data_IF_004970719559
#
_entry.id   IF_004970719559
#
_cell.length_a   1.000
_cell.length_b   1.000
_cell.length_c   1.000
_cell.angle_alpha   90.00
_cell.angle_beta   90.00
_cell.angle_gamma   90.00
#
_symmetry.space_group_name_H-M   'P 1'
#
loop_
_entity.id
_entity.type
_entity.pdbx_description
1 polymer ?
#
# COMPACT_ATOMS: atom_id res chain seq x y z
N UNK A 1 -53.95 -48.21 -45.41
CA UNK A 1 -52.85 -47.19 -45.49
C UNK A 1 -52.96 -46.03 -44.45
N UNK A 2 -51.58 -45.83 -43.60
CA UNK A 2 -51.46 -44.85 -42.64
C UNK A 2 -50.38 -43.92 -42.77
N UNK A 3 -50.96 -42.76 -43.07
CA UNK A 3 -50.17 -41.57 -42.93
C UNK A 3 -49.27 -41.35 -42.23
N UNK A 4 -48.05 -40.98 -41.89
CA UNK A 4 -47.22 -40.40 -41.07
C UNK A 4 -46.88 -38.63 -41.54
N UNK A 5 -47.28 -38.42 -40.64
CA UNK A 5 -46.77 -36.45 -40.95
C UNK A 5 -46.08 -36.77 -40.28
N UNK A 6 -44.74 -36.01 -40.68
CA UNK A 6 -43.25 -35.79 -40.11
C UNK A 6 -43.35 -34.47 -39.76
N UNK A 7 -43.30 -33.77 -38.73
CA UNK A 7 -43.12 -32.26 -37.87
C UNK A 7 -41.65 -32.31 -37.97
N UNK A 8 -41.24 -31.31 -38.53
CA UNK A 8 -39.95 -30.59 -38.67
C UNK A 8 -39.65 -29.73 -37.85
N UNK A 9 -39.10 -30.06 -36.52
CA UNK A 9 -38.80 -28.88 -35.52
C UNK A 9 -37.52 -28.23 -36.12
N UNK A 10 -37.72 -26.73 -36.49
CA UNK A 10 -36.61 -25.96 -37.08
C UNK A 10 -36.53 -25.74 -35.89
N UNK A 11 -34.74 -25.59 -35.25
CA UNK A 11 -34.20 -25.09 -33.91
C UNK A 11 -33.64 -24.20 -34.68
N UNK A 12 -34.37 -22.91 -34.01
CA UNK A 12 -33.55 -21.45 -34.50
C UNK A 12 -32.09 -21.09 -33.24
N UNK A 13 -31.59 -21.58 -33.56
CA UNK A 13 -29.91 -21.07 -32.46
C UNK A 13 -29.67 -20.01 -32.63
N UNK A 14 -30.21 -19.34 -31.97
CA UNK A 14 -29.56 -17.80 -31.35
C UNK A 14 -28.23 -18.05 -31.15
N UNK A 15 -27.79 -17.76 -32.22
CA UNK A 15 -26.33 -16.98 -31.92
C UNK A 15 -25.90 -15.85 -30.90
N UNK A 16 -26.36 -15.99 -29.66
CA UNK A 16 -25.86 -14.79 -28.43
C UNK A 16 -24.25 -14.43 -29.16
N UNK A 17 -24.25 -13.44 -29.52
CA UNK A 17 -23.19 -12.78 -30.15
C UNK A 17 -22.35 -12.50 -28.33
N UNK A 18 -20.93 -13.04 -28.26
CA UNK A 18 -20.13 -13.08 -27.04
C UNK A 18 -19.94 -12.02 -27.12
N UNK A 19 -20.14 -10.61 -26.39
CA UNK A 19 -19.97 -9.64 -26.16
C UNK A 19 -18.18 -9.82 -25.55
N UNK A 20 -17.90 -9.07 -26.06
CA UNK A 20 -16.56 -9.69 -25.24
C UNK A 20 -16.51 -9.03 -24.14
N UNK A 21 -16.51 -10.01 -23.47
CA UNK A 21 -16.30 -10.38 -21.55
C UNK A 21 -15.11 -8.93 -21.34
N UNK A 22 -15.33 -7.73 -20.65
CA UNK A 22 -14.18 -7.15 -20.16
C UNK A 22 -13.23 -7.90 -19.73
N UNK A 23 -11.95 -7.58 -20.54
CA UNK A 23 -10.47 -8.34 -20.10
C UNK A 23 -10.01 -7.94 -18.99
N UNK A 24 -10.20 -9.13 -18.35
CA UNK A 24 -9.62 -9.12 -16.88
C UNK A 24 -8.36 -8.58 -16.49
N UNK A 25 -8.02 -7.45 -15.78
CA UNK A 25 -6.72 -6.96 -15.58
C UNK A 25 -5.80 -7.41 -14.19
N UNK A 26 -4.88 -6.71 -14.27
CA UNK A 26 -4.38 -6.29 -12.57
C UNK A 26 -4.40 -4.98 -11.95
N UNK A 27 -4.65 -5.31 -10.83
CA UNK A 27 -5.23 -4.09 -9.64
C UNK A 27 -3.97 -4.27 -8.70
N UNK A 28 -3.90 -3.53 -8.75
CA UNK A 28 -2.89 -3.15 -6.73
C UNK A 28 -3.75 -3.00 -5.88
N UNK A 29 -3.42 -4.57 -4.71
CA UNK A 29 -4.85 -5.07 -3.48
C UNK A 29 -4.42 -4.17 -2.60
N UNK A 30 -3.08 -4.14 -2.31
CA UNK A 30 -2.11 -3.79 -1.08
C UNK A 30 -0.47 -3.71 -1.68
N UNK A 31 -0.34 -2.68 -0.78
CA UNK A 31 0.91 -2.44 -1.00
C UNK A 31 1.89 -1.86 0.82
N UNK A 32 2.96 -1.94 0.42
CA UNK A 32 3.80 -1.57 1.73
C UNK A 32 5.09 -1.07 1.27
N UNK A 33 4.90 0.62 0.79
CA UNK A 33 5.93 1.15 0.48
C UNK A 33 7.67 0.87 1.41
N UNK A 34 8.60 -0.11 0.69
CA UNK A 34 9.49 -0.24 1.42
C UNK A 34 10.37 0.84 1.55
N UNK A 35 10.94 1.33 2.78
CA UNK A 35 12.48 1.84 2.60
C UNK A 35 13.95 0.97 3.27
N UNK A 36 14.64 1.33 3.78
CA UNK A 36 15.57 0.47 4.83
C UNK A 36 17.41 0.98 4.62
N UNK A 37 18.33 0.22 4.27
CA UNK A 37 18.11 -0.81 5.27
C UNK A 37 17.44 -1.23 6.98
N UNK A 38 17.45 -2.35 7.15
CA UNK A 38 16.35 -2.50 9.02
C UNK A 38 17.69 -2.42 9.06
N UNK A 39 18.29 -1.85 10.36
CA UNK A 39 16.79 -1.40 11.15
C UNK A 39 16.15 0.28 10.72
N UNK A 40 16.96 1.42 10.43
CA UNK A 40 16.70 2.31 10.39
C UNK A 40 14.91 2.41 9.35
N UNK A 41 14.56 3.22 10.19
CA UNK A 41 13.18 3.74 9.74
C UNK A 41 12.55 4.27 11.32
N UNK A 42 11.08 4.23 11.45
CA UNK A 42 10.00 4.80 12.03
C UNK A 42 9.28 3.94 12.72
N UNK A 43 9.72 2.22 13.03
CA UNK A 43 8.30 1.37 13.33
C UNK A 43 7.71 1.77 14.27
N UNK A 44 6.40 1.41 14.71
CA UNK A 44 5.29 1.28 15.85
C UNK A 44 4.82 -0.14 16.51
N UNK A 45 5.16 0.36 17.70
CA UNK A 45 4.59 -1.39 18.36
C UNK A 45 5.79 -2.81 18.12
N UNK A 46 6.83 -2.45 17.31
CA UNK A 46 7.42 -3.46 17.36
C UNK A 46 8.35 -4.11 18.12
N UNK A 47 8.34 -5.38 18.75
CA UNK A 47 9.01 -5.78 19.90
C UNK A 47 10.19 -6.11 19.29
N UNK A 48 11.35 -6.57 20.47
CA UNK A 48 12.42 -6.74 20.34
C UNK A 48 12.66 -7.86 19.25
N UNK A 49 13.30 -7.04 17.85
CA UNK A 49 14.02 -8.35 17.12
C UNK A 49 15.35 -9.31 17.57
N UNK A 50 15.88 -8.75 18.27
CA UNK A 50 17.33 -9.43 18.97
C UNK A 50 17.62 -10.82 18.62
N UNK A 51 16.75 -11.84 19.11
CA UNK A 51 16.41 -12.84 18.88
C UNK A 51 15.72 -13.62 17.60
N UNK A 52 14.86 -13.14 17.15
CA UNK A 52 14.66 -13.29 15.36
C UNK A 52 15.75 -12.82 14.35
N UNK A 53 16.30 -11.98 14.40
CA UNK A 53 16.76 -11.16 13.69
C UNK A 53 18.32 -10.31 14.88
N UNK A 54 19.40 -11.41 15.02
CA UNK A 54 20.62 -11.12 16.19
C UNK A 54 21.41 -9.90 15.44
N UNK A 55 21.40 -9.72 14.16
CA UNK A 55 22.51 -9.30 13.59
C UNK A 55 21.82 -7.91 12.70
N UNK A 56 21.81 -6.63 12.03
CA UNK A 56 21.09 -5.99 11.26
C UNK A 56 22.40 -6.43 9.59
N UNK A 57 23.45 -6.35 10.01
CA UNK A 57 24.02 -6.64 9.19
C UNK A 57 23.93 -7.69 8.33
N UNK A 58 23.89 -9.03 8.96
CA UNK A 58 23.41 -10.48 8.38
C UNK A 58 22.42 -11.02 7.98
N UNK A 59 21.24 -9.57 8.49
CA UNK A 59 19.52 -9.93 8.04
C UNK A 59 18.94 -11.46 8.66
N UNK A 60 18.20 -11.45 8.09
CA UNK A 60 17.89 -13.39 8.15
C UNK A 60 19.13 -14.14 7.48
N UNK A 61 18.93 -15.31 8.66
CA UNK A 61 19.78 -16.10 8.49
C UNK A 61 18.81 -17.50 8.25
N UNK A 62 19.06 -18.13 6.98
CA UNK A 62 18.53 -19.14 6.69
C UNK A 62 16.74 -19.55 7.58
N UNK A 63 15.73 -18.64 7.33
CA UNK A 63 14.68 -18.62 8.41
C UNK A 63 13.51 -17.85 7.21
N UNK A 64 12.23 -18.05 8.10
CA UNK A 64 11.14 -18.21 7.28
C UNK A 64 10.58 -16.87 7.35
N UNK A 65 9.82 -16.08 6.84
CA UNK A 65 8.92 -14.92 7.35
C UNK A 65 8.19 -15.53 6.87
N UNK A 66 6.50 -15.18 7.32
CA UNK A 66 4.95 -14.56 7.76
C UNK A 66 4.47 -13.78 7.64
N UNK A 67 4.29 -12.75 6.64
CA UNK A 67 3.40 -11.74 6.46
C UNK A 67 2.28 -11.57 6.20
N UNK A 68 1.59 -10.93 7.01
CA UNK A 68 -0.33 -10.83 7.27
C UNK A 68 -0.28 -9.21 6.51
N UNK A 69 -1.20 -9.27 5.30
CA UNK A 69 -1.29 -8.28 4.51
C UNK A 69 -2.84 -8.28 4.41
N UNK A 70 -3.59 -7.05 4.33
CA UNK A 70 -5.12 -6.80 4.25
C UNK A 70 -5.56 -6.54 2.86
N UNK A 71 -5.83 -7.42 1.46
CA UNK A 71 -6.54 -6.95 0.25
C UNK A 71 -7.30 -6.31 0.50
N UNK A 72 -7.29 -5.47 -0.46
CA UNK A 72 -8.85 -3.96 -0.33
C UNK A 72 -9.66 -4.98 -1.03
N UNK A 73 -9.57 -5.30 -2.65
CA UNK A 73 -10.32 -5.82 -3.49
C UNK A 73 -9.41 -7.44 -3.59
N UNK A 74 -10.71 -8.17 -3.71
CA UNK A 74 -10.19 -9.53 -4.74
C UNK A 74 -10.56 -10.56 -5.64
N UNK A 75 -9.67 -11.07 -6.30
CA UNK A 75 -9.68 -11.85 -7.42
C UNK A 75 -9.41 -13.33 -7.23
N UNK A 76 -9.85 -13.85 -8.24
CA UNK A 76 -9.85 -15.80 -8.43
C UNK A 76 -7.65 -15.74 -8.36
N UNK A 77 -7.32 -15.16 -8.58
CA UNK A 77 -5.92 -14.96 -9.39
C UNK A 77 -4.93 -13.81 -8.40
N UNK A 78 -3.52 -13.88 -7.91
CA UNK A 78 -3.52 -13.18 -7.08
C UNK A 78 -1.28 -13.09 -7.81
N UNK A 79 -0.53 -12.14 -7.30
CA UNK A 79 0.56 -12.34 -7.50
C UNK A 79 1.22 -11.17 -6.78
N UNK A 80 2.44 -11.65 -6.17
CA UNK A 80 3.33 -10.63 -5.20
C UNK A 80 4.30 -9.97 -5.51
N UNK A 81 4.65 -8.59 -4.93
CA UNK A 81 6.03 -8.02 -5.45
C UNK A 81 7.07 -8.17 -4.63
N UNK A 82 8.00 -9.06 -4.23
CA UNK A 82 9.60 -9.38 -3.57
C UNK A 82 10.19 -8.40 -3.85
N UNK A 83 11.03 -7.46 -2.94
CA UNK A 83 11.66 -6.01 -3.44
C UNK A 83 12.75 -6.37 -2.65
N UNK A 84 14.21 -5.98 -3.01
CA UNK A 84 15.32 -6.00 -3.07
C UNK A 84 15.92 -4.62 -2.66
N UNK A 85 14.88 -3.91 -2.65
CA UNK A 85 15.44 -2.15 -3.15
C UNK A 85 16.44 -1.40 -2.33
N UNK A 86 16.68 -2.12 -1.22
CA UNK A 86 17.79 -1.26 0.05
C UNK A 86 18.81 -2.42 0.59
N UNK A 87 18.93 -3.74 -0.16
CA UNK A 87 20.08 -4.43 0.82
C UNK A 87 21.52 -4.55 0.09
N UNK A 88 22.31 -4.93 0.59
CA UNK A 88 23.39 -4.61 0.05
C UNK A 88 24.15 -6.17 -0.47
N UNK A 89 23.18 -7.33 -0.52
CA UNK A 89 23.65 -8.40 -1.16
C UNK A 89 22.49 -9.12 -1.44
N UNK A 90 22.80 -10.12 -2.34
CA UNK A 90 21.53 -10.51 -3.27
C UNK A 90 20.99 -11.49 -1.98
N UNK A 91 19.75 -11.61 -2.58
CA UNK A 91 18.80 -12.42 -1.10
C UNK A 91 18.02 -13.29 -2.54
N UNK A 92 18.30 -14.87 -1.96
CA UNK A 92 17.86 -15.80 -2.31
C UNK A 92 16.66 -16.11 -1.90
N UNK A 93 15.17 -15.94 -2.57
CA UNK A 93 13.74 -16.54 -1.98
C UNK A 93 13.63 -17.79 -2.44
N UNK A 94 12.98 -18.47 -1.96
CA UNK A 94 12.46 -19.97 -1.98
C UNK A 94 11.24 -20.28 -0.87
N UNK A 95 10.37 -21.41 -1.33
CA UNK A 95 9.58 -21.68 -0.82
C UNK A 95 8.27 -20.94 -0.83
N UNK A 96 8.21 -19.99 -1.44
CA UNK A 96 6.99 -19.28 -1.29
C UNK A 96 5.63 -19.24 -1.57
N UNK A 97 4.57 -18.97 -0.27
CA UNK A 97 3.26 -19.33 -0.43
C UNK A 97 2.57 -18.27 -0.19
N UNK A 98 1.12 -18.75 -0.75
CA UNK A 98 0.11 -17.74 -0.34
C UNK A 98 -1.25 -18.17 0.08
N UNK A 99 -1.91 -17.82 1.38
CA UNK A 99 -2.98 -18.71 1.94
C UNK A 99 -3.46 -17.61 2.50
N UNK A 100 -5.13 -17.94 2.95
CA UNK A 100 -5.98 -17.27 3.64
C UNK A 100 -5.51 -16.92 5.08
N UNK A 101 -5.36 -16.05 5.91
CA UNK A 101 -4.71 -16.14 7.37
C UNK A 101 -6.04 -16.31 8.22
N UNK A 102 -5.99 -16.87 9.22
CA UNK A 102 -6.57 -17.84 10.00
C UNK A 102 -6.94 -16.61 11.25
N UNK A 103 -5.87 -16.62 12.48
CA UNK A 103 -5.15 -16.70 13.17
C UNK A 103 -3.68 -16.57 14.04
N UNK A 104 -3.02 -15.30 14.65
CA UNK A 104 -1.62 -15.92 15.41
C UNK A 104 -1.09 -15.99 13.28
N UNK A 105 -0.39 -16.68 13.43
CA UNK A 105 0.30 -16.95 12.21
C UNK A 105 0.00 -18.12 11.46
N UNK A 106 -1.04 -18.68 12.03
CA UNK A 106 -1.57 -20.16 11.32
C UNK A 106 -2.22 -19.50 9.98
N UNK A 107 -2.11 -20.42 9.01
CA UNK A 107 -2.94 -20.80 7.56
C UNK A 107 -4.22 -21.53 7.51
N UNK A 108 -5.22 -20.84 7.21
CA UNK A 108 -6.26 -21.48 7.16
C UNK A 108 -6.43 -22.70 6.41
N UNK A 109 -6.64 -24.26 6.67
CA UNK A 109 -6.06 -25.34 6.21
C UNK A 109 -6.63 -25.35 4.82
N UNK A 110 -5.63 -25.98 4.22
CA UNK A 110 -5.87 -26.16 2.75
C UNK A 110 -5.83 -24.90 1.74
N UNK A 111 -5.67 -23.36 2.12
CA UNK A 111 -5.72 -22.32 1.33
C UNK A 111 -4.06 -22.29 1.45
N UNK A 112 -3.08 -22.90 2.05
CA UNK A 112 -1.90 -22.25 1.63
C UNK A 112 -1.57 -23.34 -0.01
N UNK A 113 -1.06 -22.11 -0.79
CA UNK A 113 -0.94 -22.11 -2.19
C UNK A 113 1.09 -21.66 -2.90
N UNK A 114 1.31 -22.88 -3.26
CA UNK A 114 3.04 -22.03 -3.89
C UNK A 114 3.13 -21.02 -4.83
N UNK A 115 3.68 -20.32 -4.47
CA UNK A 115 4.13 -19.01 -5.88
C UNK A 115 5.13 -19.54 -6.43
N UNK A 116 5.57 -19.16 -7.44
CA UNK A 116 6.17 -19.03 -8.47
C UNK A 116 6.93 -17.94 -9.18
N UNK A 117 8.18 -17.85 -9.89
CA UNK A 117 9.03 -16.61 -10.83
C UNK A 117 9.12 -17.45 -11.76
N UNK A 118 9.17 -16.62 -12.57
CA UNK A 118 10.27 -16.60 -14.07
C UNK A 118 9.34 -17.52 -15.14
N UNK A 119 7.95 -18.01 -14.92
CA UNK A 119 7.39 -18.89 -15.48
C UNK A 119 7.19 -20.59 -14.83
N UNK A 120 7.13 -20.61 -13.85
CA UNK A 120 7.80 -21.95 -12.19
C UNK A 120 8.85 -21.93 -11.83
N UNK A 121 9.64 -21.11 -11.80
CA UNK A 121 10.33 -21.20 -11.14
C UNK A 121 10.45 -21.08 -9.52
N UNK A 122 10.77 -21.99 -8.53
CA UNK A 122 10.12 -22.35 -6.78
C UNK A 122 10.98 -21.37 -6.08
N UNK A 123 11.96 -20.85 -7.17
CA UNK A 123 13.19 -19.88 -6.28
C UNK A 123 13.35 -18.10 -6.91
N UNK A 124 13.95 -17.33 -6.27
CA UNK A 124 14.17 -16.28 -7.38
C UNK A 124 15.55 -15.47 -6.26
N UNK A 125 16.49 -14.86 -7.03
CA UNK A 125 17.33 -13.95 -6.38
C UNK A 125 17.61 -12.51 -6.77
N UNK A 126 17.09 -11.80 -5.54
CA UNK A 126 17.60 -10.68 -6.49
C UNK A 126 18.48 -9.92 -5.54
N UNK A 127 19.13 -9.02 -7.01
CA UNK A 127 20.60 -8.26 -6.23
C UNK A 127 19.75 -7.06 -5.49
N UNK A 128 21.02 -6.19 -5.15
CA UNK A 128 20.64 -5.09 -4.83
C UNK A 128 20.18 -4.37 -5.24
N UNK A 129 18.98 -3.27 -5.51
CA UNK A 129 17.75 -2.41 -5.93
C UNK A 129 17.17 -3.33 -6.72
N UNK A 130 16.90 -4.50 -7.00
CA UNK A 130 15.95 -5.11 -7.99
C UNK A 130 14.77 -5.51 -7.08
N UNK A 131 13.46 -5.91 -7.78
CA UNK A 131 11.94 -6.58 -7.31
C UNK A 131 11.74 -7.15 -8.35
N UNK A 132 10.82 -8.04 -7.94
CA UNK A 132 9.81 -9.17 -8.96
C UNK A 132 8.48 -9.14 -8.53
N UNK A 133 7.89 -9.18 -9.75
CA UNK A 133 6.47 -9.85 -9.85
C UNK A 133 6.65 -11.37 -9.59
N UNK A 134 5.65 -11.93 -8.94
CA UNK A 134 5.49 -13.57 -8.60
C UNK A 134 4.61 -13.68 -10.03
N UNK A 135 4.65 -14.88 -10.51
CA UNK A 135 3.59 -15.37 -11.99
C UNK A 135 2.29 -15.62 -11.04
N UNK A 136 1.05 -15.65 -12.06
CA UNK A 136 0.06 -15.75 -11.43
C UNK A 136 0.08 -17.21 -10.20
N UNK A 137 -0.93 -16.60 -9.24
CA UNK A 137 -1.04 -17.85 -8.51
C UNK A 137 -2.88 -17.85 -8.45
N UNK A 138 -3.46 -18.90 -8.61
CA UNK A 138 -4.76 -18.79 -8.03
C UNK A 138 -5.35 -19.64 -6.65
N UNK A 139 -5.98 -18.82 -6.43
CA UNK A 139 -6.52 -18.05 -4.98
C UNK A 139 -7.89 -18.97 -5.34
N UNK A 140 -7.88 -20.73 -4.53
CA UNK A 140 -9.46 -21.51 -5.06
C UNK A 140 -10.28 -21.12 -3.46
N UNK A 141 -10.24 -20.44 -2.81
CA UNK A 141 -10.66 -19.94 -1.29
C UNK A 141 -11.26 -18.64 -1.90
N UNK A 142 -10.97 -17.85 -3.06
CA UNK A 142 -11.48 -17.14 -3.93
C UNK A 142 -12.64 -17.36 -4.46
N UNK A 143 -13.75 -18.03 -4.90
CA UNK A 143 -14.64 -18.45 -5.58
C UNK A 143 -15.57 -17.27 -5.66
N UNK A 144 -15.68 -16.91 -4.94
CA UNK A 144 -16.95 -15.01 -5.20
C UNK A 144 -16.21 -13.75 -4.54
N UNK A 145 -14.93 -13.89 -5.43
CA UNK A 145 -14.59 -12.59 -4.82
C UNK A 145 -15.36 -10.81 -4.74
N UNK A 146 -16.96 -10.97 -5.12
CA UNK A 146 -17.16 -9.93 -5.09
C UNK A 146 -18.31 -10.21 -3.99
N UNK A 147 -18.61 -11.40 -3.35
CA UNK A 147 -19.10 -11.71 -2.08
C UNK A 147 -18.82 -11.06 -0.80
N UNK A 148 -19.19 -10.74 0.29
CA UNK A 148 -18.90 -10.33 1.45
C UNK A 148 -17.88 -11.06 2.23
N UNK A 149 -18.15 -12.49 1.90
CA UNK A 149 -16.99 -13.56 2.72
C UNK A 149 -15.76 -13.30 2.88
N UNK A 150 -15.30 -12.47 1.86
CA UNK A 150 -13.60 -11.97 2.24
C UNK A 150 -13.13 -10.37 2.51
N UNK A 151 -14.41 -10.37 2.97
CA UNK A 151 -14.63 -8.53 3.50
C UNK A 151 -13.85 -8.41 4.35
N UNK A 152 -12.48 -7.48 4.62
CA UNK A 152 -11.84 -7.72 5.74
C UNK A 152 -10.87 -9.08 6.12
N UNK A 153 -11.06 -9.64 5.30
CA UNK A 153 -10.48 -10.95 5.86
C UNK A 153 -8.56 -10.62 5.24
N UNK A 154 -7.79 -11.47 5.55
CA UNK A 154 -5.86 -11.19 5.49
C UNK A 154 -5.28 -12.39 4.30
N UNK A 155 -4.50 -12.18 4.13
CA UNK A 155 -3.26 -12.71 3.56
C UNK A 155 -2.49 -13.23 4.36
N UNK A 156 -1.75 -14.45 4.20
CA UNK A 156 -0.48 -15.07 4.76
C UNK A 156 0.56 -14.99 3.88
N UNK A 157 1.53 -14.34 3.30
CA UNK A 157 2.23 -14.57 2.32
C UNK A 157 4.02 -15.00 3.05
N UNK A 158 3.73 -16.09 2.71
CA UNK A 158 4.98 -17.09 4.01
C UNK A 158 6.34 -17.19 2.75
N UNK A 159 7.59 -17.20 3.10
CA UNK A 159 8.97 -17.25 2.41
C UNK A 159 9.89 -17.53 3.10
N UNK A 160 10.63 -18.31 2.67
CA UNK A 160 12.33 -18.40 3.05
C UNK A 160 13.38 -18.00 2.71
N UNK A 161 14.16 -17.19 3.41
CA UNK A 161 15.23 -16.51 3.21
C UNK A 161 16.90 -17.78 2.80
N UNK A 162 17.25 -18.07 1.89
CA UNK A 162 18.30 -19.32 2.07
C UNK A 162 19.56 -18.46 2.09
N UNK A 163 20.40 -18.82 3.01
CA UNK A 163 21.25 -17.95 3.72
C UNK A 163 21.44 -17.00 4.47
N UNK A 164 22.40 -15.92 4.11
CA UNK A 164 22.01 -14.30 4.93
C UNK A 164 21.81 -13.77 4.12
N UNK A 165 20.73 -12.85 4.64
CA UNK A 165 20.38 -11.89 3.33
C UNK A 165 21.12 -10.54 3.34
N UNK A 166 21.71 -10.47 4.23
CA UNK A 166 22.83 -9.18 4.73
C UNK A 166 21.84 -7.85 4.77
N UNK A 167 21.79 -6.59 5.28
CA UNK A 167 20.85 -5.60 5.33
C UNK A 167 19.80 -6.00 4.65
N UNK A 168 18.40 -5.94 5.46
CA UNK A 168 17.15 -5.77 4.59
C UNK A 168 16.20 -4.43 4.70
N UNK A 169 15.78 -4.72 3.01
CA UNK A 169 14.54 -4.08 2.99
C UNK A 169 13.57 -4.46 3.68
N UNK A 170 12.95 -2.81 4.24
CA UNK A 170 11.70 -3.27 4.84
C UNK A 170 10.56 -1.94 4.75
N UNK A 171 8.90 -2.61 5.20
CA UNK A 171 8.04 -0.87 5.62
C UNK A 171 8.50 -1.21 7.43
N UNK A 172 8.76 -0.27 7.87
CA UNK A 172 9.03 -0.05 9.44
C UNK A 172 7.86 -0.35 9.98
N UNK A 173 7.05 0.43 9.63
CA UNK A 173 5.50 0.76 10.14
C UNK A 173 4.22 -0.21 9.86
N UNK A 174 4.39 -1.41 9.86
CA UNK A 174 3.00 -2.13 8.91
C UNK A 174 2.21 -2.10 10.60
N UNK A 175 2.13 -1.88 11.26
CA UNK A 175 0.77 -1.63 12.42
C UNK A 175 -0.17 -2.76 12.51
N UNK A 176 0.68 -3.99 11.56
CA UNK A 176 -0.03 -5.19 11.05
C UNK A 176 0.97 -6.58 11.54
N UNK A 177 0.84 -7.34 12.72
CA UNK A 177 1.52 -8.52 13.62
C UNK A 177 1.66 -9.53 11.89
N UNK A 178 3.05 -9.80 12.30
CA UNK A 178 3.46 -10.53 11.25
C UNK A 178 4.24 -11.37 11.61
N UNK A 179 4.93 -12.19 11.40
CA UNK A 179 5.52 -13.59 12.17
C UNK A 179 7.00 -14.20 11.46
N UNK A 180 7.83 -14.68 12.44
CA UNK A 180 9.19 -14.85 11.62
C UNK A 180 9.42 -16.53 12.46
N UNK A 181 10.18 -17.03 11.60
CA UNK A 181 11.03 -17.88 12.30
C UNK A 181 12.63 -17.73 13.29
N UNK A 182 13.29 -19.03 14.18
CA UNK A 182 14.33 -18.46 14.34
C UNK A 182 15.13 -18.71 13.08
N UNK A 183 16.19 -17.86 13.32
CA UNK A 183 17.35 -17.73 12.75
C UNK A 183 18.11 -19.73 12.29
N UNK A 184 18.41 -20.15 11.39
CA UNK A 184 18.57 -21.17 10.99
C UNK A 184 17.62 -22.39 10.85
N UNK A 185 16.76 -22.09 10.93
CA UNK A 185 15.21 -22.95 11.42
C UNK A 185 14.72 -23.68 9.79
N UNK A 186 15.58 -23.08 8.35
CA UNK A 186 15.27 -23.68 7.31
C UNK A 186 13.65 -23.22 7.02
N UNK A 187 13.54 -23.96 5.79
CA UNK A 187 12.29 -23.60 5.25
C UNK A 187 11.00 -24.00 6.30
N UNK A 188 9.95 -23.18 6.51
CA UNK A 188 8.47 -23.15 7.23
C UNK A 188 7.77 -22.78 6.05
N UNK A 189 7.63 -22.16 5.24
CA UNK A 189 6.86 -21.51 4.66
C UNK A 189 5.65 -22.26 4.15
N UNK A 190 5.56 -23.63 3.79
CA UNK A 190 4.08 -24.44 3.34
C UNK A 190 3.37 -24.66 5.00
N UNK A 191 3.83 -24.66 5.95
CA UNK A 191 3.66 -25.34 7.06
C UNK A 191 2.46 -24.15 7.43
N UNK A 192 1.12 -25.11 7.44
CA UNK A 192 -0.15 -23.61 7.66
C UNK A 192 -0.17 -23.99 9.49
N UNK A 193 0.10 -24.36 10.29
CA UNK A 193 0.15 -24.30 11.79
C UNK A 193 0.85 -23.24 12.03
N UNK A 194 0.65 -22.72 13.30
CA UNK A 194 1.76 -21.18 13.64
C UNK A 194 2.96 -22.04 14.28
N UNK A 195 2.86 -23.54 14.95
CA UNK A 195 3.55 -23.31 15.72
C UNK A 195 5.21 -23.58 15.55
N UNK A 196 5.50 -23.02 13.95
CA UNK A 196 6.77 -22.79 13.64
C UNK A 196 7.57 -21.23 13.36
N UNK A 197 6.27 -20.58 13.71
CA UNK A 197 6.73 -19.12 13.84
C UNK A 197 6.78 -18.40 15.42
N UNK A 198 7.18 -18.71 15.99
CA UNK A 198 7.50 -18.23 17.93
C UNK A 198 7.86 -16.50 17.70
N UNK A 199 8.40 -15.86 16.41
CA UNK A 199 8.61 -14.43 17.00
C UNK A 199 7.78 -13.61 16.16
N UNK A 200 6.93 -12.61 16.56
CA UNK A 200 6.38 -11.37 15.79
C UNK A 200 7.05 -10.03 15.40
N UNK A 201 6.26 -9.42 14.43
CA UNK A 201 6.90 -8.33 14.35
C UNK A 201 5.99 -7.03 13.33
N UNK A 202 6.12 -5.82 13.90
CA UNK A 202 4.93 -5.02 13.29
C UNK A 202 5.79 -4.08 11.65
N UNK A 203 6.10 -4.71 11.26
CA UNK A 203 7.05 -4.53 10.41
C UNK A 203 6.65 -5.80 9.21
N UNK A 204 6.78 -5.06 7.74
CA UNK A 204 7.07 -6.30 6.39
C UNK A 204 8.36 -5.97 5.60
N UNK A 205 8.95 -7.39 5.63
CA UNK A 205 9.80 -7.27 4.93
C UNK A 205 10.21 -7.85 3.45
N UNK A 206 10.72 -7.18 2.95
CA UNK A 206 10.67 -7.87 0.85
C UNK A 206 9.60 -7.77 0.63
N UNK A 207 8.68 -7.84 1.24
CA UNK A 207 7.63 -7.65 0.60
C UNK A 207 6.67 -6.26 -0.18
N UNK A 208 6.49 -5.88 -1.16
CA UNK A 208 6.25 -4.24 -1.40
C UNK A 208 4.89 -4.06 -2.15
N UNK A 209 4.20 -5.10 -2.72
CA UNK A 209 2.47 -5.18 -3.38
C UNK A 209 2.47 -6.46 -3.55
N UNK A 210 0.69 -6.56 -3.67
CA UNK A 210 -0.26 -7.68 -3.69
C UNK A 210 -1.29 -7.30 -4.89
N UNK A 211 -1.19 -7.88 -6.39
CA UNK A 211 -2.19 -7.52 -6.94
C UNK A 211 -3.32 -8.80 -7.04
N UNK A 212 -4.39 -8.61 -7.48
CA UNK A 212 -5.45 -9.22 -7.75
C UNK A 212 -5.84 -8.81 -9.28
N UNK A 213 -5.98 -10.25 -9.58
CA UNK A 213 -6.79 -10.02 -11.20
C UNK A 213 -8.55 -9.66 -11.13
N UNK A 214 -8.67 -9.14 -11.80
CA UNK A 214 -10.00 -8.42 -11.53
C UNK A 214 -10.51 -7.91 -12.54
N UNK A 215 -11.93 -7.87 -12.78
CA UNK A 215 -12.61 -7.19 -13.52
C UNK A 215 -11.93 -5.66 -13.93
N UNK A 216 -12.05 -5.48 -15.68
CA UNK A 216 -11.73 -4.28 -16.12
C UNK A 216 -11.80 -3.05 -15.42
N UNK A 217 -13.04 -2.72 -14.93
CA UNK A 217 -13.83 -1.60 -14.42
C UNK A 217 -12.87 -1.24 -13.12
N UNK A 218 -12.02 -2.23 -12.56
CA UNK A 218 -12.01 -2.31 -11.36
C UNK A 218 -10.69 -1.12 -11.13
N UNK A 219 -10.01 -0.54 -9.78
CA UNK A 219 -8.82 0.27 -9.90
C UNK A 219 -8.32 0.75 -8.80
N UNK A 220 -7.02 1.15 -8.58
CA UNK A 220 -6.32 1.59 -7.20
C UNK A 220 -6.50 2.74 -6.80
N UNK A 221 -6.75 3.55 -6.29
CA UNK A 221 -6.52 4.69 -5.20
C UNK A 221 -5.29 4.59 -4.24
N UNK A 222 -4.01 5.14 -4.74
CA UNK A 222 -2.35 5.17 -3.84
C UNK A 222 -3.11 6.57 -2.79
N UNK A 223 -3.05 6.13 -1.67
CA UNK A 223 -2.45 6.81 -0.45
C UNK A 223 -1.43 7.25 0.17
N UNK A 224 -0.64 8.37 -1.11
CA UNK A 224 0.82 8.49 -0.98
C UNK A 224 0.83 9.65 0.12
N UNK A 225 2.02 9.35 0.89
CA UNK A 225 2.32 10.22 2.43
C UNK A 225 2.89 9.93 3.43
N UNK A 226 2.91 10.61 4.30
CA UNK A 226 4.57 10.30 5.39
C UNK A 226 3.51 9.64 6.93
N UNK A 227 4.28 9.43 7.90
CA UNK A 227 3.44 9.09 8.79
C UNK A 227 2.17 9.14 9.48
N UNK A 228 1.38 10.34 8.71
CA UNK A 228 -0.16 10.41 8.95
C UNK A 228 -0.91 9.29 8.23
N UNK A 229 -0.31 9.32 7.22
CA UNK A 229 -0.63 7.98 5.86
C UNK A 229 -0.17 6.62 6.52
N UNK A 230 0.84 6.96 7.03
CA UNK A 230 1.29 5.34 7.36
C UNK A 230 0.29 4.74 8.36
N UNK A 231 0.13 6.03 9.16
CA UNK A 231 -0.88 5.34 10.35
C UNK A 231 0.25 5.48 11.82
N UNK A 232 1.11 6.23 12.04
CA UNK A 232 1.29 6.47 13.47
C UNK A 232 0.10 7.10 14.10
N UNK A 233 0.72 5.97 15.65
CA UNK A 233 -0.96 6.32 16.28
C UNK A 233 -1.91 5.33 15.97
N UNK A 234 -2.33 4.98 15.04
CA UNK A 234 -3.43 4.11 14.98
C UNK A 234 -3.38 2.23 15.66
N UNK A 235 -4.65 1.73 15.32
CA UNK A 235 -4.45 0.32 16.44
C UNK A 235 -3.61 -0.19 15.93
N UNK A 236 -3.00 -1.44 16.52
CA UNK A 236 -2.15 -2.50 15.50
C UNK A 236 -3.41 -3.41 15.44
N UNK A 237 -3.52 -4.41 14.27
CA UNK A 237 -4.31 -4.52 13.24
C UNK A 237 -5.30 -4.69 13.52
N UNK A 238 -5.61 -3.12 13.57
CA UNK A 238 -6.77 -2.64 13.75
C UNK A 238 -7.64 -2.07 12.50
N UNK A 239 -6.78 -2.07 11.62
CA UNK A 239 -7.01 -1.32 10.54
C UNK A 239 -7.54 -0.10 10.17
N UNK A 240 -7.61 1.02 11.30
CA UNK A 240 -8.02 2.41 11.53
C UNK A 240 -7.46 2.95 10.83
N UNK A 241 -6.28 3.35 9.56
CA UNK A 241 -6.03 4.25 9.59
C UNK A 241 -7.15 5.26 8.65
N UNK A 242 -6.57 6.39 8.26
CA UNK A 242 -7.66 7.33 7.32
C UNK A 242 -7.80 6.60 5.97
N UNK A 243 -6.59 5.88 5.04
CA UNK A 243 -6.95 5.24 4.29
C UNK A 243 -8.17 3.82 4.42
N UNK A 244 -7.70 3.27 5.12
CA UNK A 244 -8.43 2.51 5.45
C UNK A 244 -10.52 2.55 5.55
N UNK A 245 -10.40 3.73 6.69
CA UNK A 245 -11.91 4.25 6.69
C UNK A 245 -12.45 4.65 5.21
N UNK A 246 -11.58 5.29 4.27
CA UNK A 246 -11.71 5.49 2.65
C UNK A 246 -12.42 4.35 2.35
N UNK A 247 -11.47 3.83 2.22
CA UNK A 247 -12.24 1.67 1.69
C UNK A 247 -13.03 1.29 2.19
N UNK A 248 -13.27 1.52 3.28
CA UNK A 248 -14.54 0.56 3.78
C UNK A 248 -15.78 1.89 2.96
N UNK A 249 -15.64 3.14 2.98
CA UNK A 249 -16.62 4.03 3.23
C UNK A 249 -16.95 3.88 1.24
N UNK A 250 -15.97 3.87 0.32
CA UNK A 250 -15.75 3.46 -1.13
C UNK A 250 -16.25 1.86 -1.64
N UNK A 251 -15.91 0.90 -0.34
CA UNK A 251 -16.43 -0.64 -0.97
C UNK A 251 -17.88 -0.09 -0.54
N UNK A 252 -18.58 0.15 0.58
CA UNK A 252 -19.89 0.56 1.09
C UNK A 252 -20.84 1.16 -0.41
N UNK A 253 -20.34 1.74 -1.18
CA UNK A 253 -20.76 2.55 -2.50
C UNK A 253 -20.38 2.16 -3.45
N UNK A 254 -19.52 1.05 -3.75
CA UNK A 254 -18.69 0.58 -4.92
C UNK A 254 -18.52 -0.70 -5.11
N UNK A 255 -19.13 -1.23 -3.78
CA UNK A 255 -18.85 -2.63 -3.69
C UNK A 255 -17.16 -3.23 -3.99
N UNK A 256 -16.40 -4.36 -4.57
CA UNK A 256 -15.35 -4.65 -4.45
C UNK A 256 -14.83 -4.07 -6.19
N UNK A 257 -14.86 -3.17 -5.92
CA UNK A 257 -14.81 -2.05 -7.37
C UNK A 257 -12.99 -1.66 -7.19
N UNK A 258 -13.10 -0.63 -6.06
CA UNK A 258 -11.88 0.35 -5.51
C UNK A 258 -10.93 -0.40 -4.48
N UNK A 259 -9.80 -0.58 -4.79
CA UNK A 259 -8.85 -0.88 -3.89
C UNK A 259 -8.25 0.59 -3.58
N UNK A 260 -8.46 0.67 -1.72
CA UNK A 260 -7.16 1.99 -1.67
C UNK A 260 -5.78 1.14 -1.10
N UNK A 261 -4.90 1.91 -1.74
CA UNK A 261 -3.16 1.12 -0.92
C UNK A 261 -3.21 2.04 -0.14
N UNK A 262 -1.93 1.42 0.95
CA UNK A 262 -1.39 2.81 1.78
C UNK A 262 0.69 2.87 1.08
N UNK A 263 0.56 4.31 0.70
CA UNK A 263 2.14 3.82 0.52
C UNK A 263 2.49 4.90 1.37
N UNK A 264 2.24 5.07 2.39
CA UNK A 264 2.88 6.06 3.83
C UNK A 264 4.28 5.32 4.19
N UNK A 265 5.16 6.44 4.47
CA UNK A 265 6.48 6.01 5.30
C UNK A 265 6.80 6.78 6.19
N UNK A 266 6.53 6.61 7.32
CA UNK A 266 6.74 7.76 8.60
C UNK A 266 7.91 8.07 8.45
N UNK A 267 8.20 9.47 8.53
CA UNK A 267 8.98 10.46 8.74
C UNK A 267 9.12 10.88 6.86
N UNK A 268 8.49 10.32 5.96
CA UNK A 268 9.02 10.81 4.59
C UNK A 268 8.94 12.23 4.41
N UNK A 269 9.35 13.01 3.21
CA UNK A 269 9.62 14.07 3.10
C UNK A 269 9.60 14.03 1.22
N UNK A 270 8.89 15.48 0.85
CA UNK A 270 9.00 15.60 -0.41
C UNK A 270 10.03 15.42 -1.43
N UNK A 271 10.84 16.48 -0.64
CA UNK A 271 12.15 16.93 -1.75
C UNK A 271 13.04 16.24 -1.23
N UNK A 272 13.37 15.99 0.29
CA UNK A 272 14.20 15.26 1.09
C UNK A 272 13.76 14.30 1.70
N UNK A 273 15.37 12.87 1.85
CA UNK A 273 16.47 13.51 1.72
C UNK A 273 17.16 14.00 0.37
N UNK A 274 18.43 14.27 0.21
CA UNK A 274 18.60 14.88 -1.21
C UNK A 274 19.29 13.29 -2.05
N UNK A 275 20.06 13.01 -1.08
CA UNK A 275 20.42 11.70 -1.04
C UNK A 275 20.12 10.57 -0.20
N UNK A 276 19.88 9.40 -0.60
CA UNK A 276 19.29 8.30 0.00
C UNK A 276 19.91 6.97 -0.52
N UNK A 277 20.03 5.52 0.60
CA UNK A 277 20.94 4.70 0.01
C UNK A 277 21.57 3.67 1.53
N UNK A 278 21.97 2.31 1.00
CA UNK A 278 22.24 1.78 2.60
C UNK A 278 23.59 2.24 2.98
N UNK A 279 24.35 3.38 2.38
CA UNK A 279 25.50 3.92 2.98
C UNK A 279 25.39 4.86 3.87
N UNK A 280 24.01 5.81 3.54
CA UNK A 280 23.23 7.00 4.05
C UNK A 280 21.96 6.91 4.08
N UNK A 281 21.59 6.32 4.97
CA UNK A 281 20.17 5.71 5.13
C UNK A 281 19.48 6.85 6.20
N UNK A 282 17.91 7.31 6.17
CA UNK A 282 17.37 8.36 6.33
C UNK A 282 15.85 7.80 6.97
N UNK A 283 15.66 8.00 8.44
CA UNK A 283 14.85 6.92 8.85
C UNK A 283 13.61 7.25 8.29
N UNK A 284 13.40 8.08 7.41
CA UNK A 284 12.09 8.64 6.69
C UNK A 284 12.00 8.00 4.95
N UNK A 285 12.98 7.51 4.89
CA UNK A 285 13.45 6.75 3.32
C UNK A 285 13.59 7.59 2.86
N UNK A 286 13.56 7.34 1.15
CA UNK A 286 13.98 8.54 -0.18
C UNK A 286 12.67 9.37 -0.40
N UNK A 287 12.79 10.43 -0.72
CA UNK A 287 11.77 11.31 -0.86
C UNK A 287 11.18 10.90 -1.80
N UNK A 288 9.63 11.56 -1.40
CA UNK A 288 8.45 11.41 -2.23
C UNK A 288 8.72 11.61 -3.77
N UNK A 289 9.57 12.27 -4.36
CA UNK A 289 9.79 12.16 -5.72
C UNK A 289 10.59 11.44 -5.95
N UNK A 290 11.35 10.83 -5.42
CA UNK A 290 12.95 9.68 -5.42
C UNK A 290 11.75 8.27 -5.65
N UNK A 291 10.56 8.02 -4.65
CA UNK A 291 10.03 7.02 -4.36
C UNK A 291 8.55 7.02 -5.57
N UNK A 292 8.52 8.01 -5.81
CA UNK A 292 7.48 7.70 -7.20
C UNK A 292 7.06 6.67 -8.23
N UNK A 293 7.76 6.12 -8.93
CA UNK A 293 7.91 5.47 -9.69
C UNK A 293 7.94 4.41 -9.08
N UNK A 294 8.12 4.07 -7.65
CA UNK A 294 7.79 2.48 -7.17
C UNK A 294 7.18 2.73 -6.46
N UNK A 295 6.81 3.38 -5.88
CA UNK A 295 5.74 3.54 -4.38
C UNK A 295 4.32 4.21 -5.44
N UNK A 296 4.25 4.38 -6.61
CA UNK A 296 3.26 4.67 -6.85
C UNK A 296 2.95 3.97 -8.57
N UNK A 297 4.19 4.44 -9.60
CA UNK A 297 3.64 4.44 -10.79
C UNK A 297 3.81 2.70 -11.27
N UNK A 298 4.66 2.28 -10.83
CA UNK A 298 4.47 0.90 -10.87
C UNK A 298 3.19 -0.07 -10.48
N UNK A 299 2.81 0.88 -9.72
CA UNK A 299 1.40 -0.06 -9.17
C UNK A 299 0.38 -0.43 -10.36
N UNK A 300 -0.44 -1.71 -10.68
CA UNK A 300 -1.12 -1.78 -11.04
C UNK A 300 -2.67 -1.17 -11.57
N UNK A 301 -3.05 -0.35 -12.23
CA UNK A 301 -4.45 -0.15 -12.14
C UNK A 301 -4.77 1.47 -11.55
N UNK A 302 -3.61 2.06 -11.31
CA UNK A 302 -3.90 3.20 -10.54
C UNK A 302 -4.82 4.25 -11.68
N UNK A 303 -5.68 4.76 -10.39
CA UNK A 303 -6.65 5.98 -10.89
C UNK A 303 -6.50 6.92 -10.78
N UNK A 304 -6.09 6.73 -9.36
CA UNK A 304 -6.34 8.03 -8.35
C UNK A 304 -4.96 7.85 -7.50
N UNK A 305 -4.31 9.22 -7.10
CA UNK A 305 -3.42 9.33 -6.01
C UNK A 305 -4.06 10.42 -5.16
N UNK A 306 -3.74 10.01 -3.73
CA UNK A 306 -3.83 11.10 -2.71
C UNK A 306 -3.09 11.71 -1.97
N UNK A 307 -2.52 12.96 -1.94
CA UNK A 307 -0.92 13.30 -1.66
C UNK A 307 -0.91 14.12 -0.39
N UNK A 308 -0.81 13.25 0.33
CA UNK A 308 -0.71 14.31 1.67
C UNK A 308 0.59 13.84 2.29
N UNK A 309 1.33 14.46 2.03
CA UNK A 309 2.90 15.00 2.47
C UNK A 309 3.60 16.60 2.29
N UNK A 310 4.82 16.93 3.49
CA UNK A 310 5.35 18.11 3.41
C UNK A 310 5.44 18.54 4.75
N UNK A 311 4.86 18.09 5.90
CA UNK A 311 4.77 18.37 7.26
C UNK A 311 6.94 18.10 7.90
N UNK A 312 6.99 17.00 7.41
CA UNK A 312 8.38 16.54 7.54
C UNK A 312 9.61 17.37 7.11
N UNK A 313 9.10 18.40 5.69
CA UNK A 313 10.03 19.25 4.86
C UNK A 313 10.39 20.00 5.71
N UNK A 314 9.45 20.35 6.96
CA UNK A 314 9.36 21.67 7.65
C UNK A 314 9.83 21.16 9.32
N UNK A 315 9.93 19.98 9.09
CA UNK A 315 10.66 19.78 10.71
C UNK A 315 12.17 20.21 10.69
N UNK A 316 12.93 20.23 11.45
CA UNK A 316 14.13 20.81 12.14
C UNK A 316 15.26 20.32 11.14
N UNK A 317 14.58 18.69 11.08
CA UNK A 317 15.55 17.83 10.32
C UNK A 317 15.56 18.25 8.80
N UNK A 318 14.35 18.74 8.25
CA UNK A 318 14.00 18.35 6.82
C UNK A 318 13.99 20.45 6.75
N UNK A 319 13.93 21.45 7.09
CA UNK A 319 14.00 22.84 6.88
C UNK A 319 13.61 23.44 5.74
N UNK A 320 12.87 23.21 5.22
CA UNK A 320 12.48 23.65 3.59
C UNK A 320 11.94 24.73 3.60
N UNK A 321 11.68 25.46 2.99
CA UNK A 321 11.20 26.82 2.23
C UNK A 321 9.78 26.01 1.96
N UNK A 322 8.51 26.61 2.21
CA UNK A 322 7.42 26.28 1.87
C UNK A 322 7.28 26.21 0.08
N UNK A 323 8.01 27.21 -0.71
CA UNK A 323 7.75 27.29 -2.25
C UNK A 323 8.81 26.06 -2.67
N UNK A 324 9.95 25.43 -1.86
CA UNK A 324 10.42 24.69 -2.34
C UNK A 324 9.60 22.82 -2.46
N UNK A 325 9.02 22.93 -1.43
CA UNK A 325 8.29 21.54 -1.10
C UNK A 325 6.54 21.95 -2.41
N UNK A 326 6.20 23.43 -2.60
CA UNK A 326 4.79 23.54 -3.21
C UNK A 326 5.53 23.20 -5.01
N UNK A 327 6.96 23.76 -5.50
CA UNK A 327 7.79 23.32 -6.16
C UNK A 327 7.85 22.05 -6.96
N UNK A 328 8.17 20.86 -5.74
CA UNK A 328 8.12 19.33 -5.59
C UNK A 328 7.29 18.84 -5.77
N UNK A 329 5.57 19.41 -5.06
CA UNK A 329 4.37 18.76 -5.53
C UNK A 329 4.04 18.49 -7.15
N UNK A 330 4.27 20.23 -7.26
CA UNK A 330 4.31 20.53 -9.18
C UNK A 330 5.09 19.61 -10.03
N UNK A 331 5.95 19.14 -9.58
CA UNK A 331 7.20 18.21 -10.34
C UNK A 331 6.43 17.00 -10.14
N UNK A 332 6.11 16.51 -8.93
CA UNK A 332 5.48 14.95 -8.76
C UNK A 332 4.34 14.66 -9.37
N UNK A 333 3.29 16.06 -9.67
CA UNK A 333 1.90 15.73 -9.95
C UNK A 333 2.15 15.99 -12.00
N UNK A 334 3.05 16.61 -12.22
CA UNK A 334 3.30 16.43 -13.36
C UNK A 334 4.00 15.10 -14.23
N UNK A 335 5.02 14.26 -13.06
CA UNK A 335 5.20 13.33 -13.37
C UNK A 335 4.27 12.13 -13.63
N UNK A 336 3.43 12.32 -12.32
CA UNK A 336 2.47 11.09 -12.16
C UNK A 336 1.36 11.09 -13.40
N UNK A 337 0.91 12.88 -13.86
CA UNK A 337 0.24 12.36 -15.18
C UNK A 337 0.60 12.71 -16.85
N UNK A 338 2.36 12.43 -17.01
CA UNK A 338 2.90 11.95 -17.61
C UNK A 338 3.15 10.25 -17.69
N UNK A 339 3.21 9.56 -16.64
CA UNK A 339 3.31 8.05 -16.67
C UNK A 339 1.89 7.46 -16.50
N UNK A 340 1.24 8.05 -16.18
CA UNK A 340 -0.39 7.60 -16.33
C UNK A 340 -1.22 8.27 -16.62
N UNK A 341 -1.67 8.26 -17.68
CA UNK A 341 -2.73 9.03 -18.51
C UNK A 341 -3.42 9.07 -17.84
N UNK A 342 -4.41 10.13 -17.37
CA UNK A 342 -5.49 10.10 -16.99
C UNK A 342 -6.03 10.09 -15.44
N UNK A 343 -4.71 10.03 -14.75
CA UNK A 343 -4.50 10.17 -13.09
C UNK A 343 -5.76 11.18 -12.75
N UNK A 344 -6.16 11.14 -11.77
CA UNK A 344 -6.40 12.26 -10.82
C UNK A 344 -5.61 11.97 -9.47
N UNK A 345 -5.25 13.53 -9.51
CA UNK A 345 -4.25 13.64 -8.04
C UNK A 345 -4.67 14.37 -7.04
N UNK A 346 -5.35 14.08 -5.99
CA UNK A 346 -5.78 14.59 -5.16
C UNK A 346 -5.08 14.99 -3.75
N UNK A 347 -5.08 16.71 -3.60
CA UNK A 347 -4.38 17.01 -3.04
C UNK A 347 -5.06 17.01 -1.38
N UNK A 348 -4.05 16.71 -0.49
CA UNK A 348 -4.57 16.21 0.98
C UNK A 348 -3.91 17.61 1.88
N UNK A 349 -4.72 18.59 2.33
CA UNK A 349 -3.70 19.57 3.11
C UNK A 349 -3.32 18.74 4.52
N UNK A 350 -2.31 19.67 5.34
CA UNK A 350 -1.51 19.19 6.18
C UNK A 350 -1.95 19.41 7.14
N UNK A 351 -2.67 18.51 8.17
CA UNK A 351 -2.89 18.51 9.98
C UNK A 351 -2.19 19.53 10.16
N UNK A 352 -2.44 19.95 11.51
CA UNK A 352 -2.07 20.53 12.43
C UNK A 352 -0.76 20.13 13.07
N UNK A 353 0.55 20.46 13.84
CA UNK A 353 1.56 20.34 14.00
C UNK A 353 2.31 21.02 15.09
N UNK A 354 1.44 22.39 15.51
CA UNK A 354 1.38 23.17 16.24
C UNK A 354 1.57 22.88 17.83
N UNK A 355 2.49 22.75 18.62
CA UNK A 355 2.84 22.71 20.00
C UNK A 355 2.76 20.69 20.24
N UNK A 356 3.58 20.12 18.82
CA UNK A 356 3.51 18.79 18.60
C UNK A 356 4.74 18.54 19.85
N UNK A 357 5.02 17.65 20.76
CA UNK A 357 5.99 17.57 21.53
C UNK A 357 7.18 16.92 21.73
N UNK A 358 6.96 16.42 19.93
CA UNK A 358 8.20 15.57 19.22
C UNK A 358 9.67 16.71 19.12
N UNK A 359 10.58 16.71 19.35
CA UNK A 359 12.01 17.56 19.65
C UNK A 359 11.55 18.16 18.02
N UNK A 360 11.42 18.00 16.87
CA UNK A 360 11.32 18.24 15.28
C UNK A 360 10.37 18.85 15.07
N UNK A 361 9.32 19.04 15.34
CA UNK A 361 8.05 19.82 15.35
C UNK A 361 7.87 20.63 16.16
N UNK A 362 6.20 21.18 16.02
CA UNK A 362 5.53 21.99 17.52
C UNK A 362 5.71 23.29 17.50
N UNK A 363 6.93 23.75 16.51
CA UNK A 363 7.34 24.84 16.71
C UNK A 363 6.15 26.41 15.59
N UNK A 364 6.34 27.45 15.46
CA UNK A 364 5.50 28.37 14.72
C UNK A 364 5.87 28.90 13.72
N UNK A 365 7.11 28.70 13.42
CA UNK A 365 7.70 28.69 11.91
C UNK A 365 7.21 27.61 10.92
N UNK A 366 7.13 26.11 11.84
CA UNK A 366 7.03 25.41 10.86
C UNK A 366 5.23 25.27 10.95
N UNK A 367 4.82 25.59 11.44
CA UNK A 367 2.81 25.81 11.44
C UNK A 367 2.68 27.05 10.17
N UNK A 368 3.50 28.44 10.05
CA UNK A 368 3.40 29.39 9.18
C UNK A 368 3.53 28.43 7.35
N UNK A 369 4.86 27.80 7.44
CA UNK A 369 4.78 26.87 6.27
C UNK A 369 3.98 25.47 5.85
N UNK A 370 3.23 25.12 6.56
CA UNK A 370 2.72 24.21 6.70
C UNK A 370 0.85 25.23 6.04
N UNK A 371 0.60 26.30 6.92
CA UNK A 371 0.25 27.25 6.44
C UNK A 371 0.00 27.62 4.93
N UNK A 372 0.76 27.87 4.55
CA UNK A 372 1.41 28.95 3.14
C UNK A 372 1.28 27.88 2.03
N UNK A 373 1.61 25.70 2.46
CA UNK A 373 1.51 24.82 2.21
C UNK A 373 0.05 24.72 2.06
N UNK A 374 -0.79 24.34 2.57
CA UNK A 374 -2.50 24.23 2.67
C UNK A 374 -3.04 25.22 1.69
N UNK A 375 -2.64 26.27 2.23
CA UNK A 375 -3.03 27.47 1.11
C UNK A 375 -3.05 27.37 -0.18
N UNK A 376 -1.81 27.10 -1.24
CA UNK A 376 -1.32 26.16 -2.12
C UNK A 376 -1.96 24.85 -2.66
N UNK A 377 -2.24 24.21 -1.77
CA UNK A 377 -2.83 22.86 -2.05
C UNK A 377 -4.39 23.14 -2.61
N UNK A 378 -5.11 24.33 -1.60
CA UNK A 378 -6.10 24.54 -1.95
C UNK A 378 -6.21 25.36 -3.42
N UNK A 379 -5.59 26.55 -3.48
CA UNK A 379 -5.91 27.47 -4.54
C UNK A 379 -5.06 27.40 -5.69
N UNK A 380 -4.26 26.79 -5.53
CA UNK A 380 -3.08 26.39 -7.02
C UNK A 380 -3.61 26.02 -8.13
N UNK A 381 -4.91 24.92 -8.26
CA UNK A 381 -5.56 24.01 -9.81
C UNK A 381 -4.37 23.33 -10.02
N UNK A 382 -3.14 23.23 -9.26
CA UNK A 382 -2.57 22.00 -9.42
C UNK A 382 -2.79 20.35 -9.32
N UNK A 383 -3.77 20.31 -8.31
CA UNK A 383 -4.91 19.05 -7.83
C UNK A 383 -5.70 19.01 -8.47
N UNK A 384 -6.30 18.03 -8.73
CA UNK A 384 -7.25 17.69 -9.58
C UNK A 384 -8.88 18.05 -8.28
N UNK A 385 -8.61 17.56 -7.35
CA UNK A 385 -9.75 17.66 -6.04
C UNK A 385 -8.76 18.02 -4.84
N UNK A 386 -9.35 18.70 -3.87
CA UNK A 386 -8.87 18.74 -2.89
C UNK A 386 -9.81 17.97 -1.48
N UNK A 387 -8.59 17.47 -0.74
CA UNK A 387 -9.61 17.36 0.65
C UNK A 387 -8.94 17.72 1.68
N UNK A 388 -9.39 18.04 2.56
CA UNK A 388 -8.90 19.33 3.84
C UNK A 388 -9.38 19.20 5.20
N UNK A 389 -8.03 18.43 5.10
CA UNK A 389 -7.66 17.21 6.92
C UNK A 389 -7.37 18.53 7.84
N UNK A 390 -6.88 19.60 6.70
CA UNK A 390 -6.70 20.79 8.01
C UNK A 390 -7.80 20.71 8.81
N UNK A 391 -8.75 21.63 7.88
CA UNK A 391 -10.20 21.92 8.40
C UNK A 391 -10.76 20.63 9.48
N UNK A 392 -11.23 19.81 9.06
CA UNK A 392 -11.27 18.41 9.79
C UNK A 392 -10.30 18.74 11.30
N UNK A 393 -9.56 18.67 11.47
CA UNK A 393 -8.11 18.25 12.35
C UNK A 393 -7.87 19.38 13.42
N UNK A 394 -7.90 20.70 12.78
CA UNK A 394 -7.70 22.05 13.82
C UNK A 394 -8.99 21.80 14.83
N UNK A 395 -8.15 22.64 15.89
CA UNK A 395 -9.13 23.47 16.75
C UNK A 395 -8.84 25.00 16.18
N UNK A 396 -9.71 25.35 15.89
CA UNK A 396 -9.77 26.71 16.02
C UNK A 396 -8.91 27.72 16.71
N UNK A 397 -9.39 27.79 17.97
CA UNK A 397 -9.07 28.81 19.13
C UNK A 397 -7.50 29.04 18.66
N UNK A 398 -6.87 27.57 19.26
CA UNK A 398 -5.53 27.41 19.44
C UNK A 398 -4.22 26.87 18.28
N UNK A 399 -4.90 26.79 16.92
CA UNK A 399 -4.25 25.94 15.67
C UNK A 399 -3.56 24.58 15.88
N UNK A 400 -3.78 24.40 17.28
CA UNK A 400 -3.28 23.22 17.29
C UNK A 400 -4.36 21.82 17.10
N UNK A 401 -3.36 20.19 16.82
CA UNK A 401 -4.61 19.29 17.11
C UNK A 401 -5.79 19.31 18.19
N UNK A 402 -6.76 18.91 17.60
CA UNK A 402 -7.79 19.08 18.80
C UNK A 402 -7.18 18.01 19.59
N UNK A 403 -8.05 18.35 20.98
CA UNK A 403 -7.66 17.84 21.89
C UNK A 403 -8.52 15.89 22.02
N UNK A 404 -9.37 15.81 21.61
CA UNK A 404 -9.86 14.65 21.36
C UNK A 404 -9.22 14.11 20.01
N UNK A 405 -8.79 14.41 19.17
CA UNK A 405 -7.56 13.77 18.24
C UNK A 405 -6.37 13.29 19.03
N UNK A 406 -5.60 13.86 20.19
CA UNK A 406 -4.76 13.62 20.76
C UNK A 406 -4.76 12.66 21.55
N UNK A 407 -5.70 12.54 22.55
CA UNK A 407 -5.46 11.42 23.62
C UNK A 407 -6.06 10.16 23.62
N UNK A 408 -5.52 8.92 24.19
CA UNK A 408 -6.44 7.91 24.39
C UNK A 408 -5.73 6.49 22.65
N UNK A 409 -4.58 7.45 22.55
CA UNK A 409 -3.84 6.39 21.67
C UNK A 409 -4.09 4.85 22.16
N UNK A 410 -3.71 4.31 20.98
CA UNK A 410 -3.78 2.79 21.03
C UNK A 410 -2.17 2.18 21.05
N UNK A 411 -1.54 3.14 20.77
CA UNK A 411 -0.13 1.92 20.21
C UNK A 411 1.21 3.22 20.44
N UNK A 412 0.96 4.21 21.10
CA UNK A 412 2.07 4.84 21.92
C UNK A 412 1.69 5.61 23.24
N UNK A 413 0.92 5.70 24.28
CA UNK A 413 0.58 5.76 25.36
C UNK A 413 -0.21 7.56 25.18
N UNK A 414 0.05 8.67 25.98
CA UNK A 414 -0.48 9.81 25.25
C UNK A 414 0.27 10.65 23.90
N UNK A 415 -0.82 10.97 23.45
CA UNK A 415 -0.63 11.53 21.92
C UNK A 415 0.32 12.36 22.41
N UNK A 416 0.89 12.59 20.91
CA UNK A 416 2.75 13.90 20.72
C UNK A 416 2.24 14.81 19.57
N UNK A 417 0.73 15.28 20.03
CA UNK A 417 -0.22 16.46 19.37
C UNK A 417 0.16 16.80 17.71
N UNK A 418 0.87 15.51 16.90
CA UNK A 418 1.00 15.85 15.60
C UNK A 418 0.57 14.68 14.92
N UNK A 419 0.50 13.14 15.23
CA UNK A 419 -0.21 12.27 15.06
C UNK A 419 -1.51 12.05 15.68
N UNK A 420 -2.40 12.41 14.42
CA UNK A 420 -4.01 11.55 15.14
C UNK A 420 -4.36 10.30 16.01
N UNK A 421 -4.93 10.63 16.81
CA UNK A 421 -5.38 8.75 17.09
C UNK A 421 -6.38 8.15 16.01
N UNK A 422 -7.16 6.91 16.37
CA UNK A 422 -8.06 6.36 15.46
C UNK A 422 -9.35 7.10 15.39
N UNK A 423 -9.56 8.18 15.98
CA UNK A 423 -10.62 9.23 16.37
C UNK A 423 -10.53 10.24 14.98
N UNK A 424 -9.41 10.70 15.12
CA UNK A 424 -8.86 11.63 14.02
C UNK A 424 -8.70 10.95 12.76
N UNK A 425 -7.89 10.33 12.52
CA UNK A 425 -8.15 9.55 11.39
C UNK A 425 -9.17 8.70 11.12
N UNK A 426 -10.07 8.78 11.53
CA UNK A 426 -11.84 8.68 11.18
C UNK A 426 -12.72 9.73 11.10
N UNK A 427 -12.22 10.80 11.47
CA UNK A 427 -12.53 11.98 10.99
C UNK A 427 -11.95 12.41 9.40
N UNK A 428 -11.10 12.13 9.49
CA UNK A 428 -9.87 12.44 8.00
C UNK A 428 -10.48 11.29 7.04
N UNK A 429 -10.62 10.46 7.25
CA UNK A 429 -11.71 9.27 6.73
C UNK A 429 -12.95 9.55 5.69
N UNK A 430 -13.21 10.48 6.69
CA UNK A 430 -14.78 10.78 6.37
C UNK A 430 -14.69 12.37 5.76
N UNK A 431 -13.38 12.90 5.52
CA UNK A 431 -13.88 14.39 4.78
C UNK A 431 -13.76 14.01 3.18
N UNK A 432 -13.99 12.75 2.85
CA UNK A 432 -13.31 12.83 1.52
C UNK A 432 -15.15 13.01 0.77
N UNK A 433 -15.33 13.44 -0.11
CA UNK A 433 -16.23 13.44 -1.31
C UNK A 433 -16.68 12.37 -1.86
N UNK A 434 -16.93 11.06 -1.99
CA UNK A 434 -16.51 9.96 -2.38
C UNK A 434 -17.21 10.03 -4.08
N UNK A 435 -18.19 11.31 -4.34
CA UNK A 435 -18.34 11.11 -5.76
C UNK A 435 -17.14 11.64 -6.62
N UNK A 436 -15.93 11.99 -5.96
CA UNK A 436 -14.77 12.20 -6.47
C UNK A 436 -13.96 11.05 -7.36
N UNK A 437 -14.40 9.76 -6.83
CA UNK A 437 -14.02 8.50 -7.00
C UNK A 437 -14.93 7.58 -8.23
N UNK A 438 -15.63 8.84 -9.23
CA UNK A 438 -16.24 8.21 -10.33
C UNK A 438 -15.67 7.09 -10.83
N UNK A 439 -15.85 6.28 -11.72
CA UNK A 439 -15.40 5.08 -12.66
C UNK A 439 -15.15 6.81 -14.06
N UNK A 440 -13.81 6.60 -14.41
CA UNK A 440 -13.68 7.36 -16.07
C UNK A 440 -13.79 5.98 -15.90
N UNK A 441 -15.36 5.51 -17.09
CA UNK A 441 -15.30 5.03 -18.28
C UNK A 441 -14.21 5.13 -19.14
N UNK A 442 -13.24 3.86 -19.62
CA UNK A 442 -12.34 4.38 -20.44
C UNK A 442 -12.80 4.58 -21.93
N UNK A 443 -12.66 5.93 -22.56
CA UNK A 443 -13.23 6.40 -24.04
C UNK A 443 -12.59 5.34 -24.82
N UNK A 444 -13.75 5.08 -25.54
CA UNK A 444 -13.59 4.00 -26.56
C UNK A 444 -12.38 4.28 -27.58
N UNK A 445 -11.22 3.57 -27.97
CA UNK A 445 -10.37 3.67 -28.72
C UNK A 445 -11.09 3.53 -29.70
N UNK A 446 -10.62 4.78 -30.25
CA UNK A 446 -11.14 5.19 -31.75
C UNK A 446 -10.85 4.15 -32.59
N UNK A 447 -11.67 2.93 -33.69
CA UNK A 447 -11.10 2.31 -34.23
C UNK A 447 -10.30 3.20 -35.45
N UNK A 448 -9.26 2.50 -35.62
CA UNK A 448 -8.35 3.43 -36.37
C UNK A 448 -9.38 3.06 -38.13
N UNK A 449 -9.38 4.73 -38.55
CA UNK A 449 -10.38 4.02 -40.40
C UNK A 449 -10.16 3.02 -41.17
N UNK A 450 -10.56 3.11 -42.10
CA UNK A 450 -10.24 1.86 -42.76
C UNK A 450 -9.38 2.10 -43.40
N UNK A 451 -8.39 1.51 -44.09
CA UNK A 451 -7.18 2.14 -44.80
C UNK A 451 -8.10 2.27 -46.46
N UNK A 452 -7.95 3.35 -46.80
CA UNK A 452 -8.71 3.79 -48.24
C UNK A 452 -7.73 2.86 -48.96
N UNK A 453 -8.58 1.54 -50.20
CA UNK A 453 -7.59 0.65 -50.77
C UNK A 453 -7.49 2.08 -52.27
N UNK A 454 -6.20 1.90 -52.35
CA UNK A 454 -5.30 2.60 -54.09
C UNK A 454 -5.75 1.21 -54.75
#
# INVERSE_FOLDING_TARGET
>A
MKIFTAVLLLAVACAVSAEDAPKAKWVTSWAGSVHGPYPVGNPSAQPDMKLAIPSAETGASNQSFRLVIKPEIWGREARIRLSNAFGTKPVAFADVFIGLHQTSSAVVSGTNRPVTFHNGRATVTLKPGQSVWSDAVRLPFARNPRGGALVGRKIAVSFHVRGESGPMTWHAKALQTSYLTAPGSGSKSAEESEAAFPFSTASWFFLDALDMRTAAANWSVVAFGDSITDGTLSTLNGDDRWPDVLARRLREKHGNRIAVVNAGIGGNQVIGPKEYGPDNPFPGGPSALARLDRDVISLSGVSHVIWLEGINDFSKNGNAAAEAVQDGMKEGVARLRKRIPGVKVIGATLTPALGATNANHGFPEQDEKRKALNEFIRTSGVFDAVVDFDKVTINPDTGQLRPEFVHNTTTGGEGDKLHPNRLGYLAMGMAFDLDTFKPVDPKPVAKPAPAKKK
#
